data_IF_196046536738
#
_entry.id   IF_196046536738
#
_cell.length_a   1.000
_cell.length_b   1.000
_cell.length_c   1.000
_cell.angle_alpha   90.00
_cell.angle_beta   90.00
_cell.angle_gamma   90.00
#
_symmetry.space_group_name_H-M   'P 1'
#
loop_
_entity.id
_entity.type
_entity.pdbx_description
1 polymer ?
#
# COMPACT_ATOMS: atom_id res chain seq x y z
N UNK A 1 28.45 -28.79 -2.68
CA UNK A 1 27.64 -27.70 -1.75
C UNK A 1 28.46 -26.63 -1.37
N UNK A 2 29.25 -26.11 -0.93
CA UNK A 2 30.51 -25.40 -0.08
C UNK A 2 31.10 -24.63 -2.00
N UNK A 3 31.80 -25.35 -2.60
CA UNK A 3 32.30 -24.64 -4.05
C UNK A 3 31.21 -24.20 -4.79
N UNK A 4 29.63 -24.11 -4.67
CA UNK A 4 28.47 -23.47 -5.08
C UNK A 4 28.55 -21.86 -4.66
N UNK A 5 28.30 -22.01 -2.79
CA UNK A 5 28.22 -20.99 -2.14
C UNK A 5 29.28 -19.89 -2.28
N UNK A 6 30.69 -20.71 -2.57
CA UNK A 6 32.28 -19.89 -2.82
C UNK A 6 31.89 -19.49 -4.49
N UNK A 7 31.26 -20.09 -4.97
CA UNK A 7 31.08 -19.41 -6.99
C UNK A 7 29.75 -18.18 -6.86
N UNK A 8 29.07 -18.40 -6.01
CA UNK A 8 27.69 -17.23 -5.43
C UNK A 8 28.74 -16.08 -5.16
N UNK A 9 29.49 -16.46 -4.29
CA UNK A 9 30.04 -14.56 -3.42
C UNK A 9 31.17 -14.44 -4.61
N UNK A 10 31.80 -15.53 -5.40
CA UNK A 10 33.04 -14.84 -5.98
C UNK A 10 32.65 -13.91 -7.60
N UNK A 11 31.50 -14.44 -8.15
CA UNK A 11 30.52 -13.81 -8.82
C UNK A 11 30.46 -12.35 -8.96
N UNK A 12 29.68 -12.55 -7.30
CA UNK A 12 29.16 -10.94 -7.41
C UNK A 12 30.43 -9.99 -6.82
N UNK A 13 31.93 -10.16 -7.23
CA UNK A 13 32.96 -9.18 -7.02
C UNK A 13 33.78 -9.19 -8.57
N UNK A 14 33.10 -9.22 -9.80
CA UNK A 14 33.56 -9.20 -10.91
C UNK A 14 33.52 -7.68 -11.55
N UNK A 15 33.88 -6.90 -12.22
CA UNK A 15 34.22 -5.54 -12.38
C UNK A 15 33.36 -4.92 -12.92
N UNK A 16 32.50 -6.20 -13.86
CA UNK A 16 31.10 -5.87 -14.23
C UNK A 16 29.90 -5.87 -13.37
N UNK A 17 29.90 -6.73 -12.39
CA UNK A 17 28.98 -6.70 -11.27
C UNK A 17 29.53 -5.47 -10.36
N UNK A 18 30.51 -4.66 -10.01
CA UNK A 18 30.62 -4.19 -8.55
C UNK A 18 29.81 -2.75 -9.82
N UNK A 19 30.00 -2.25 -10.94
CA UNK A 19 29.19 -1.10 -11.54
C UNK A 19 27.81 -1.18 -11.11
N UNK A 20 27.08 -2.54 -11.10
CA UNK A 20 25.64 -3.12 -11.51
C UNK A 20 25.71 -3.19 -9.86
N UNK A 21 26.32 -3.16 -9.06
CA UNK A 21 26.34 -3.14 -7.24
C UNK A 21 26.08 -1.78 -7.30
N UNK A 22 26.64 -0.95 -7.63
CA UNK A 22 26.09 0.44 -7.41
C UNK A 22 24.29 1.29 -7.50
N UNK A 23 23.78 -0.17 -7.64
CA UNK A 23 21.94 -0.10 -7.52
C UNK A 23 21.39 -0.36 -6.17
N UNK A 24 21.55 0.33 -5.53
CA UNK A 24 21.23 0.86 -4.02
C UNK A 24 19.75 -0.58 -3.67
N UNK A 25 18.85 -0.85 -4.62
CA UNK A 25 17.58 -1.82 -4.62
C UNK A 25 18.59 -3.19 -5.00
N UNK A 26 19.40 -3.49 -5.84
CA UNK A 26 20.11 -4.80 -5.62
C UNK A 26 21.00 -4.88 -4.31
N UNK A 27 21.92 -4.16 -4.11
CA UNK A 27 22.34 -4.06 -3.08
C UNK A 27 21.56 -4.78 -1.42
N UNK A 28 20.26 -4.00 -1.53
CA UNK A 28 19.28 -4.32 -0.50
C UNK A 28 18.96 -5.96 -0.50
N UNK A 29 18.34 -6.17 -2.18
CA UNK A 29 18.25 -7.43 -2.44
C UNK A 29 19.22 -8.63 -1.97
N UNK A 30 20.35 -7.98 -2.33
CA UNK A 30 21.42 -9.44 -2.10
C UNK A 30 21.53 -9.65 -0.78
N UNK A 31 21.68 -8.50 0.28
CA UNK A 31 22.00 -8.29 1.73
C UNK A 31 20.88 -9.32 1.72
N UNK A 32 19.52 -9.05 1.94
CA UNK A 32 18.46 -9.50 2.61
C UNK A 32 18.84 -11.28 1.88
N UNK A 33 19.03 -11.48 0.36
CA UNK A 33 19.15 -12.64 0.15
C UNK A 33 20.24 -13.35 0.92
N UNK A 34 21.74 -13.07 1.63
CA UNK A 34 22.93 -12.95 2.50
C UNK A 34 21.63 -13.79 3.42
N UNK A 35 21.35 -12.90 4.76
CA UNK A 35 20.60 -13.23 5.87
C UNK A 35 19.71 -13.97 5.66
N UNK A 36 18.77 -14.54 4.89
CA UNK A 36 17.93 -15.50 4.52
C UNK A 36 17.98 -16.56 4.34
N UNK A 37 19.77 -16.72 3.71
CA UNK A 37 20.49 -18.05 3.72
C UNK A 37 20.99 -18.12 4.79
N UNK A 38 21.38 -17.50 5.79
CA UNK A 38 22.20 -17.71 6.88
C UNK A 38 21.10 -18.35 8.11
N UNK A 39 19.52 -17.41 8.17
CA UNK A 39 18.74 -17.61 8.50
C UNK A 39 18.57 -19.28 8.37
N UNK A 40 18.79 -20.23 7.41
CA UNK A 40 18.70 -21.71 6.94
C UNK A 40 19.87 -22.36 7.79
N UNK A 41 21.13 -21.39 7.54
CA UNK A 41 21.99 -22.23 8.67
C UNK A 41 21.86 -22.32 9.44
N UNK A 42 21.31 -21.26 10.14
CA UNK A 42 20.96 -21.12 11.78
C UNK A 42 20.08 -22.50 12.26
N UNK A 43 19.04 -22.20 11.53
CA UNK A 43 17.92 -23.26 11.76
C UNK A 43 18.42 -24.63 11.76
N UNK A 44 19.47 -25.19 10.53
CA UNK A 44 19.76 -26.46 10.69
C UNK A 44 20.82 -26.62 11.74
N UNK A 45 21.40 -25.90 11.77
CA UNK A 45 22.42 -26.04 13.51
C UNK A 45 22.04 -26.13 14.66
N UNK A 46 20.38 -26.05 14.81
CA UNK A 46 19.49 -25.84 15.58
C UNK A 46 19.58 -24.99 16.89
N UNK A 47 19.76 -23.83 16.36
CA UNK A 47 20.25 -22.25 16.93
C UNK A 47 18.60 -22.00 17.51
N UNK A 48 18.71 -21.77 18.55
CA UNK A 48 17.52 -20.77 19.45
C UNK A 48 16.53 -19.97 18.21
N UNK A 49 15.45 -20.99 17.83
CA UNK A 49 14.25 -20.32 17.30
C UNK A 49 12.91 -20.86 17.59
N UNK A 50 11.91 -19.57 18.10
CA UNK A 50 10.59 -19.95 18.32
C UNK A 50 10.14 -21.23 17.83
N UNK A 51 9.41 -22.11 18.52
CA UNK A 51 8.32 -23.04 17.73
C UNK A 51 7.03 -23.21 18.31
N UNK A 52 6.05 -23.26 17.57
CA UNK A 52 4.88 -23.83 17.95
C UNK A 52 4.41 -24.85 19.09
N UNK A 53 4.28 -24.92 19.95
CA UNK A 53 3.91 -25.91 20.81
C UNK A 53 2.26 -25.86 21.00
N UNK A 54 1.61 -27.35 20.72
CA UNK A 54 0.27 -27.55 20.94
C UNK A 54 -0.32 -26.74 22.09
N UNK A 55 -1.07 -26.28 22.70
CA UNK A 55 -1.80 -25.73 23.81
C UNK A 55 -1.17 -24.45 24.05
N UNK A 56 0.10 -23.66 23.41
CA UNK A 56 0.42 -22.83 23.67
C UNK A 56 -0.07 -21.56 22.32
N UNK A 57 -0.56 -20.42 23.14
CA UNK A 57 -0.71 -19.14 21.81
C UNK A 57 0.27 -19.51 20.53
N UNK A 58 -0.49 -18.98 19.66
CA UNK A 58 0.31 -19.15 17.93
C UNK A 58 1.18 -17.65 18.00
N UNK A 59 2.57 -17.36 17.87
CA UNK A 59 2.95 -16.10 17.67
C UNK A 59 3.50 -16.06 16.51
N UNK A 60 2.31 -14.87 15.84
CA UNK A 60 2.45 -14.40 14.40
C UNK A 60 3.02 -13.13 14.26
N UNK A 61 4.13 -12.14 13.64
CA UNK A 61 4.46 -11.00 13.20
C UNK A 61 3.63 -10.62 11.63
N UNK A 62 3.31 -9.58 11.82
CA UNK A 62 2.94 -8.64 10.97
C UNK A 62 3.81 -7.80 10.10
N UNK A 63 4.75 -8.39 9.08
CA UNK A 63 5.28 -7.54 8.28
C UNK A 63 4.53 -6.62 7.21
N UNK A 64 4.02 -4.96 7.48
CA UNK A 64 3.37 -4.46 6.52
C UNK A 64 4.01 -3.01 6.20
N UNK A 65 3.49 -2.09 5.65
CA UNK A 65 3.56 -1.02 5.34
C UNK A 65 2.62 -0.14 6.58
N UNK A 66 2.73 0.01 7.53
CA UNK A 66 1.96 0.82 8.39
C UNK A 66 3.14 1.49 9.20
N UNK A 67 2.00 2.64 10.03
CA UNK A 67 2.82 3.94 10.60
C UNK A 67 3.43 4.69 9.50
N UNK A 68 2.48 4.60 8.34
CA UNK A 68 2.71 6.26 7.46
C UNK A 68 1.61 6.78 7.26
N UNK A 69 0.35 5.96 7.95
CA UNK A 69 -1.06 6.58 7.83
C UNK A 69 -1.13 6.66 6.81
N UNK A 70 -1.06 5.62 5.63
CA UNK A 70 -1.54 5.09 4.60
C UNK A 70 -2.90 4.36 5.48
N UNK A 71 -4.26 4.81 4.90
CA UNK A 71 -5.49 4.21 5.29
C UNK A 71 -5.96 2.91 5.05
N UNK A 72 -5.43 3.06 3.43
CA UNK A 72 -5.39 1.45 3.19
C UNK A 72 -4.64 0.39 3.44
N UNK A 73 -3.39 1.01 3.73
CA UNK A 73 -2.41 -0.26 4.47
C UNK A 73 -3.09 -0.39 5.83
N UNK A 74 -3.76 0.63 6.33
CA UNK A 74 -3.76 0.59 8.11
C UNK A 74 -5.42 -0.39 7.86
N UNK A 75 -6.18 0.21 7.40
CA UNK A 75 -7.60 -0.66 7.45
C UNK A 75 -7.71 -2.03 7.13
N UNK A 76 -6.57 -2.86 6.38
CA UNK A 76 -6.51 -4.19 5.71
C UNK A 76 -5.50 -4.59 6.87
N UNK A 77 -4.87 -4.56 7.70
CA UNK A 77 -4.12 -4.87 9.04
C UNK A 77 -5.04 -5.29 10.17
N UNK A 78 -5.58 -3.62 10.29
CA UNK A 78 -6.77 -3.97 11.45
C UNK A 78 -7.69 -4.87 11.03
N UNK A 79 -8.19 -5.14 9.71
CA UNK A 79 -9.23 -5.71 9.66
C UNK A 79 -8.83 -7.76 9.72
N UNK A 80 -7.37 -7.68 9.41
CA UNK A 80 -6.52 -8.81 9.04
C UNK A 80 -6.42 -9.43 10.73
N UNK A 81 -6.55 -8.60 11.90
CA UNK A 81 -6.40 -8.76 13.08
C UNK A 81 -7.67 -9.39 14.10
N UNK A 82 -8.87 -8.20 13.47
CA UNK A 82 -10.23 -8.61 14.13
C UNK A 82 -10.42 -10.21 13.79
N UNK A 83 -10.10 -10.49 11.89
CA UNK A 83 -9.94 -11.89 11.70
C UNK A 83 -9.66 -12.91 12.05
N UNK A 84 -8.09 -12.73 12.76
CA UNK A 84 -7.54 -13.83 13.16
C UNK A 84 -8.09 -14.13 15.00
N UNK A 85 -8.26 -12.79 15.34
CA UNK A 85 -9.29 -13.05 16.46
C UNK A 85 -10.38 -13.83 16.55
N UNK A 86 -11.53 -13.51 15.63
CA UNK A 86 -12.43 -14.34 14.83
C UNK A 86 -12.41 -15.86 14.75
N UNK A 87 -11.42 -16.37 14.12
CA UNK A 87 -10.73 -17.38 13.70
C UNK A 87 -10.18 -18.40 15.12
N UNK A 88 -9.38 -17.46 15.50
CA UNK A 88 -8.43 -18.43 16.84
C UNK A 88 -8.89 -18.39 18.00
N UNK A 89 -9.67 -16.97 18.36
CA UNK A 89 -10.23 -16.48 19.74
C UNK A 89 -8.33 -15.07 20.74
N UNK A 90 -8.41 -15.25 21.19
CA UNK A 90 -7.74 -14.24 22.15
C UNK A 90 -6.79 -14.91 22.77
N UNK A 91 -6.94 -15.98 23.32
CA UNK A 91 -6.22 -16.71 24.14
C UNK A 91 -5.46 -17.63 23.45
N UNK A 92 -5.70 -18.11 21.86
CA UNK A 92 -4.86 -18.77 21.24
C UNK A 92 -3.95 -18.15 20.45
N UNK A 93 -3.64 -17.00 20.32
CA UNK A 93 -3.01 -16.10 19.02
C UNK A 93 -2.34 -15.05 19.81
N UNK A 94 -0.98 -14.58 19.58
CA UNK A 94 -0.21 -13.57 20.10
C UNK A 94 -0.01 -12.58 18.80
N UNK A 95 -0.51 -11.46 18.75
CA UNK A 95 -0.03 -10.76 17.78
C UNK A 95 1.15 -9.55 18.07
N UNK A 96 2.17 -9.76 17.08
CA UNK A 96 3.22 -8.36 16.59
C UNK A 96 3.08 -7.55 15.37
N UNK A 97 3.36 -6.58 15.39
CA UNK A 97 2.84 -5.72 13.89
C UNK A 97 4.27 -5.06 13.61
N UNK A 98 5.18 -5.41 12.51
CA UNK A 98 6.26 -3.76 12.46
C UNK A 98 5.77 -2.66 11.69
N UNK A 99 5.48 -1.42 12.77
CA UNK A 99 5.56 -0.09 12.13
C UNK A 99 6.42 0.80 11.71
N UNK A 100 6.34 1.49 11.11
CA UNK A 100 7.69 2.24 10.96
C UNK A 100 7.91 3.28 11.82
N UNK A 101 6.74 4.20 12.29
CA UNK A 101 6.28 5.47 13.35
C UNK A 101 5.57 4.72 14.43
N UNK A 102 5.75 4.52 15.53
CA UNK A 102 4.76 4.20 17.07
C UNK A 102 3.59 5.30 17.40
N UNK A 103 4.31 6.55 16.83
CA UNK A 103 3.17 7.38 17.07
C UNK A 103 2.29 7.94 16.54
N UNK A 104 2.25 7.09 15.49
CA UNK A 104 1.49 7.06 14.20
C UNK A 104 0.78 6.33 14.23
N UNK A 105 1.31 4.76 14.62
CA UNK A 105 -0.06 3.46 14.89
C UNK A 105 -0.19 3.49 16.37
N UNK A 106 0.10 4.43 17.13
CA UNK A 106 -0.47 4.65 18.69
C UNK A 106 -2.06 4.46 18.91
N UNK A 107 -2.45 5.08 17.63
CA UNK A 107 -4.09 5.53 17.84
C UNK A 107 -5.14 4.05 16.89
N UNK A 108 -4.09 3.14 16.45
CA UNK A 108 -4.33 1.81 15.98
C UNK A 108 -3.63 0.49 16.54
N UNK A 109 -4.28 -0.81 15.96
CA UNK A 109 -3.89 -1.69 16.67
C UNK A 109 -3.38 -1.73 18.00
N UNK A 110 -4.12 -0.92 18.81
CA UNK A 110 -4.01 -0.90 20.31
C UNK A 110 -3.79 -2.42 21.15
N UNK A 111 -4.53 -3.62 20.25
CA UNK A 111 -4.13 -4.86 20.95
C UNK A 111 -3.48 -5.64 20.46
N UNK A 112 -2.23 -5.36 19.65
CA UNK A 112 -0.93 -6.26 19.25
C UNK A 112 0.09 -5.36 19.99
N UNK A 113 1.48 -6.17 19.93
CA UNK A 113 2.81 -5.33 19.91
C UNK A 113 3.39 -4.91 19.16
N UNK A 114 3.57 -3.99 18.92
CA UNK A 114 4.19 -2.90 18.06
C UNK A 114 5.63 -2.62 17.89
N UNK A 115 5.91 -2.90 16.99
CA UNK A 115 7.71 -2.82 16.98
C UNK A 115 8.06 -2.26 16.11
N UNK A 116 9.14 -1.16 16.66
CA UNK A 116 9.34 -0.57 15.51
C UNK A 116 10.40 -0.61 14.33
N UNK A 117 10.41 -0.75 13.27
CA UNK A 117 11.30 -0.91 12.16
C UNK A 117 12.28 -0.22 11.56
N UNK A 118 13.42 -0.38 11.95
CA UNK A 118 14.48 0.36 11.19
C UNK A 118 14.22 0.91 8.94
N UNK A 119 14.38 2.18 9.02
CA UNK A 119 15.07 2.27 7.90
C UNK A 119 15.80 1.18 6.88
N UNK A 120 17.26 0.54 8.01
CA UNK A 120 17.70 -0.28 7.01
C UNK A 120 16.94 -1.37 7.67
N UNK A 121 16.73 -3.06 7.04
CA UNK A 121 15.42 -3.68 7.46
C UNK A 121 16.23 -5.02 7.42
N UNK A 122 17.10 -4.96 6.65
CA UNK A 122 17.78 -6.64 6.45
C UNK A 122 18.23 -7.03 8.10
N UNK A 123 19.12 -6.63 8.81
CA UNK A 123 19.50 -7.02 9.94
C UNK A 123 17.97 -7.38 10.68
N UNK A 124 17.48 -6.46 10.99
CA UNK A 124 16.19 -6.53 11.88
C UNK A 124 15.33 -8.06 11.48
N UNK A 125 15.01 -7.83 10.16
CA UNK A 125 14.51 -9.11 9.84
C UNK A 125 15.14 -10.08 10.58
N UNK A 126 16.63 -10.58 10.37
CA UNK A 126 17.19 -11.89 10.69
C UNK A 126 17.15 -11.87 12.47
N UNK A 127 17.27 -10.82 13.16
CA UNK A 127 16.89 -10.91 14.26
C UNK A 127 15.57 -10.89 14.75
N UNK A 128 14.63 -10.33 14.33
CA UNK A 128 13.42 -10.15 14.91
C UNK A 128 12.34 -11.50 14.32
N UNK A 129 12.21 -11.85 12.94
CA UNK A 129 11.52 -12.96 12.50
C UNK A 129 11.98 -14.22 13.55
N UNK A 130 12.60 -14.83 13.99
CA UNK A 130 13.31 -15.50 15.12
C UNK A 130 12.06 -16.16 16.35
N UNK A 131 11.55 -15.08 16.70
CA UNK A 131 10.81 -14.40 17.90
C UNK A 131 9.65 -15.01 17.57
N UNK A 132 8.90 -15.53 16.56
CA UNK A 132 7.48 -16.07 16.37
C UNK A 132 7.63 -16.82 15.34
N UNK A 133 6.37 -17.70 15.92
CA UNK A 133 6.23 -18.89 14.70
C UNK A 133 5.85 -19.20 13.62
N UNK A 134 5.52 -17.75 13.10
CA UNK A 134 4.95 -17.77 11.72
C UNK A 134 5.66 -15.78 11.30
N UNK A 135 5.41 -15.62 9.78
CA UNK A 135 5.41 -13.89 9.39
C UNK A 135 4.07 -14.27 8.26
N UNK A 136 3.62 -12.68 8.81
CA UNK A 136 2.06 -12.98 7.95
C UNK A 136 2.52 -11.29 7.14
N UNK A 137 3.06 -11.70 5.49
CA UNK A 137 3.14 -10.38 5.01
C UNK A 137 1.76 -9.58 4.86
N UNK A 138 1.64 -8.25 4.96
CA UNK A 138 -0.03 -7.89 5.25
C UNK A 138 -0.02 -6.25 4.46
N UNK A 139 0.83 -6.10 3.29
CA UNK A 139 0.66 -5.49 1.98
C UNK A 139 -0.14 -5.51 1.25
N UNK A 140 -0.87 -4.40 0.57
CA UNK A 140 -1.89 -4.86 -0.58
C UNK A 140 -0.76 -5.05 -1.65
N UNK A 141 0.07 -3.95 -2.02
CA UNK A 141 1.10 -3.75 -3.62
C UNK A 141 2.11 -4.77 -3.16
N UNK A 142 2.07 -6.09 -2.64
CA UNK A 142 3.31 -6.72 -2.11
C UNK A 142 4.63 -7.46 -2.63
N UNK A 143 3.68 -7.32 -4.14
CA UNK A 143 4.76 -7.72 -4.95
C UNK A 143 5.15 -7.59 -6.69
N UNK A 144 5.80 -6.20 -6.62
CA UNK A 144 5.75 -5.42 -7.76
C UNK A 144 6.71 -4.10 -7.78
N UNK A 145 7.31 -3.51 -8.46
CA UNK A 145 8.58 -2.57 -8.81
C UNK A 145 7.70 -0.67 -9.16
N UNK A 146 6.60 -1.22 -9.37
CA UNK A 146 6.03 0.23 -9.35
C UNK A 146 6.22 1.29 -8.08
N UNK A 147 6.30 0.76 -6.83
CA UNK A 147 6.14 2.18 -5.82
C UNK A 147 7.71 1.95 -5.73
N UNK A 148 8.32 0.90 -4.59
CA UNK A 148 9.60 0.68 -4.52
C UNK A 148 9.89 -0.73 -4.55
N UNK A 149 11.22 -1.18 -4.72
CA UNK A 149 11.40 -2.34 -5.11
C UNK A 149 12.02 -2.78 -3.05
N UNK A 150 12.44 -1.57 -2.31
CA UNK A 150 12.32 -1.74 -1.22
C UNK A 150 11.56 -2.11 -0.18
N UNK A 151 10.17 -2.24 -0.80
CA UNK A 151 8.95 -2.61 0.02
C UNK A 151 8.67 -4.36 -0.52
N UNK A 152 8.87 -4.59 -1.22
CA UNK A 152 8.66 -5.84 -2.01
C UNK A 152 9.67 -6.38 -1.02
N UNK A 153 10.86 -6.31 -1.32
CA UNK A 153 12.19 -6.33 -0.76
C UNK A 153 12.10 -6.94 1.30
N UNK A 154 11.48 -6.10 1.35
CA UNK A 154 11.40 -6.70 2.63
C UNK A 154 9.90 -7.43 3.12
N UNK A 155 9.18 -7.28 2.74
CA UNK A 155 7.86 -8.62 2.46
C UNK A 155 8.15 -9.72 2.01
N UNK A 156 9.15 -10.16 0.86
CA UNK A 156 9.31 -11.26 0.53
C UNK A 156 10.93 -11.97 1.36
N UNK A 157 10.81 -10.69 1.96
CA UNK A 157 12.71 -10.88 2.80
C UNK A 157 11.63 -11.22 4.13
N UNK A 158 10.94 -10.89 4.77
CA UNK A 158 10.27 -11.46 5.78
C UNK A 158 9.64 -12.87 5.73
N UNK A 159 8.89 -13.34 4.83
CA UNK A 159 8.49 -14.50 4.23
C UNK A 159 9.39 -15.37 4.15
N UNK A 160 10.83 -15.03 3.30
CA UNK A 160 12.20 -15.83 2.73
C UNK A 160 12.65 -16.20 4.27
N UNK A 161 12.59 -15.48 5.16
CA UNK A 161 12.86 -15.56 6.44
C UNK A 161 12.06 -17.04 7.06
N UNK A 162 11.18 -17.05 7.56
CA UNK A 162 10.44 -16.85 8.12
C UNK A 162 10.09 -18.95 6.97
N UNK A 163 10.06 -18.88 6.03
CA UNK A 163 10.45 -19.96 5.34
C UNK A 163 11.92 -20.68 5.64
N UNK A 164 12.62 -20.15 5.64
CA UNK A 164 14.23 -20.79 5.70
C UNK A 164 14.42 -21.63 7.26
N UNK A 165 13.48 -20.79 8.12
CA UNK A 165 13.11 -21.90 9.12
C UNK A 165 11.98 -22.53 9.40
N UNK A 166 11.23 -23.18 8.58
CA UNK A 166 10.23 -24.10 8.22
C UNK A 166 9.26 -23.58 9.23
N UNK A 167 8.76 -22.05 8.74
CA UNK A 167 7.63 -21.51 9.76
C UNK A 167 6.88 -21.38 8.72
N UNK A 168 5.67 -20.70 9.35
CA UNK A 168 4.61 -19.92 8.60
C UNK A 168 4.64 -18.79 7.99
N UNK A 169 4.86 -19.37 6.90
CA UNK A 169 4.90 -17.80 5.80
C UNK A 169 3.93 -17.72 4.56
N UNK A 170 2.76 -16.75 5.31
CA UNK A 170 1.87 -15.99 4.52
C UNK A 170 1.48 -14.98 4.08
N UNK A 171 1.67 -14.65 2.96
CA UNK A 171 1.09 -13.58 2.44
C UNK A 171 -0.64 -13.16 2.27
N UNK A 172 -1.36 -12.02 2.80
CA UNK A 172 -2.42 -12.25 3.14
C UNK A 172 -2.94 -11.07 2.53
N UNK A 173 -3.92 -11.31 1.59
CA UNK A 173 -4.85 -10.02 0.56
C UNK A 173 -3.63 -9.80 -0.05
N UNK A 174 -2.90 -10.23 -0.81
CA UNK A 174 -2.05 -9.55 -1.50
C UNK A 174 -1.98 -9.23 -3.13
N UNK A 175 -1.53 -8.48 -3.37
CA UNK A 175 -1.48 -8.08 -5.00
C UNK A 175 -0.27 -8.55 -5.65
N UNK A 176 0.00 -8.90 -6.81
CA UNK A 176 1.59 -9.23 -7.26
C UNK A 176 0.92 -8.36 -8.67
N UNK A 177 1.87 -7.35 -9.32
CA UNK A 177 1.95 -6.63 -10.75
C UNK A 177 3.46 -6.75 -11.49
N UNK A 178 3.79 -5.86 -12.48
CA UNK A 178 4.97 -5.87 -12.93
C UNK A 178 6.19 -6.32 -11.39
N UNK A 179 7.25 -6.87 -11.91
CA UNK A 179 8.03 -6.53 -11.41
C UNK A 179 9.63 -6.93 -12.36
N UNK A 180 10.59 -6.20 -11.57
CA UNK A 180 12.03 -6.14 -12.68
C UNK A 180 12.26 -7.15 -12.64
N UNK A 181 13.16 -7.75 -13.71
CA UNK A 181 13.48 -9.08 -13.52
C UNK A 181 14.41 -9.61 -12.39
N UNK A 182 15.47 -8.64 -11.66
CA UNK A 182 15.76 -8.98 -10.53
C UNK A 182 14.95 -8.89 -9.42
N UNK A 183 14.10 -8.06 -9.53
CA UNK A 183 12.94 -8.42 -8.31
C UNK A 183 12.31 -10.05 -8.32
N UNK A 184 11.53 -10.25 -9.72
CA UNK A 184 11.48 -11.42 -10.35
C UNK A 184 11.76 -12.53 -9.84
N UNK A 185 12.96 -12.32 -9.90
CA UNK A 185 13.84 -13.93 -9.60
C UNK A 185 14.15 -13.74 -7.98
N UNK A 186 14.31 -12.79 -7.38
CA UNK A 186 14.28 -12.71 -5.56
C UNK A 186 13.06 -13.45 -5.32
N UNK A 187 11.78 -12.96 -5.39
CA UNK A 187 10.34 -12.98 -5.24
C UNK A 187 10.53 -14.90 -5.82
N UNK A 188 10.70 -15.13 -6.64
CA UNK A 188 10.62 -16.85 -6.97
C UNK A 188 11.85 -17.55 -6.28
N UNK A 189 12.96 -17.01 -5.55
CA UNK A 189 13.46 -17.91 -5.10
C UNK A 189 13.21 -18.00 -3.48
N UNK A 190 12.66 -16.52 -2.93
CA UNK A 190 12.69 -16.67 -1.51
C UNK A 190 10.97 -16.80 -0.44
N UNK A 191 10.23 -16.33 -2.16
CA UNK A 191 9.02 -16.87 -1.65
C UNK A 191 8.21 -18.34 -2.40
N UNK A 192 9.10 -19.04 -2.73
CA UNK A 192 8.66 -20.44 -3.30
C UNK A 192 8.24 -21.31 -2.46
N UNK A 193 8.52 -21.29 -0.90
CA UNK A 193 7.72 -21.99 0.09
C UNK A 193 6.47 -21.46 1.20
N UNK A 194 6.56 -19.80 0.49
CA UNK A 194 5.17 -19.59 1.20
C UNK A 194 3.83 -19.81 0.45
N UNK A 195 2.71 -19.30 1.31
CA UNK A 195 1.29 -19.35 0.80
C UNK A 195 0.86 -17.82 0.87
N UNK A 196 0.43 -17.83 -0.84
CA UNK A 196 0.09 -16.41 -0.83
C UNK A 196 -1.63 -16.07 -1.03
N UNK A 197 -2.91 -15.51 -0.28
CA UNK A 197 -3.93 -15.27 -0.86
C UNK A 197 -4.08 -14.56 -1.29
N UNK A 198 -3.82 -14.13 -2.59
CA UNK A 198 -4.15 -13.07 -3.88
C UNK A 198 -5.55 -12.77 -3.32
N UNK A 199 -5.59 -11.17 -3.63
CA UNK A 199 -6.97 -10.48 -3.15
C UNK A 199 -7.92 -10.10 -4.63
N UNK A 200 -6.71 -10.62 -5.86
CA UNK A 200 -7.66 -10.58 -7.11
C UNK A 200 -7.03 -11.87 -7.87
N UNK A 201 -7.74 -12.35 -9.18
CA UNK A 201 -7.50 -12.83 -10.19
C UNK A 201 -5.96 -12.89 -10.67
N UNK A 202 -5.61 -12.17 -11.67
CA UNK A 202 -4.34 -11.74 -12.09
C UNK A 202 -3.69 -11.69 -11.41
N UNK A 203 -3.17 -11.79 -9.83
CA UNK A 203 -2.29 -11.32 -9.15
C UNK A 203 -1.60 -13.07 -8.87
N UNK A 204 -2.48 -14.01 -8.47
CA UNK A 204 -2.96 -15.61 -9.01
C UNK A 204 -1.61 -16.23 -10.12
N UNK A 205 -2.56 -15.60 -11.20
CA UNK A 205 -1.56 -15.85 -12.45
C UNK A 205 -0.27 -15.32 -12.50
N UNK A 206 0.22 -13.93 -12.05
CA UNK A 206 1.25 -13.67 -12.03
C UNK A 206 2.56 -14.49 -10.81
N UNK A 207 1.86 -14.87 -9.75
CA UNK A 207 2.57 -15.53 -8.54
C UNK A 207 2.67 -16.62 -9.25
N UNK A 208 1.87 -17.60 -9.67
CA UNK A 208 1.72 -18.94 -10.65
C UNK A 208 2.72 -19.03 -11.17
N UNK A 209 3.18 -18.26 -12.29
CA UNK A 209 4.18 -18.03 -12.90
C UNK A 209 5.39 -18.25 -12.59
N UNK A 210 5.43 -18.07 -11.39
CA UNK A 210 6.52 -17.96 -9.98
C UNK A 210 7.01 -19.25 -9.54
N UNK A 211 5.75 -20.02 -10.09
CA UNK A 211 5.89 -21.61 -9.00
C UNK A 211 5.44 -21.26 -7.49
N UNK A 212 4.82 -20.18 -7.41
CA UNK A 212 4.60 -19.84 -5.71
C UNK A 212 3.20 -20.50 -5.47
N UNK A 213 3.34 -20.74 -4.24
CA UNK A 213 1.63 -21.52 -4.01
C UNK A 213 0.62 -20.40 -4.02
N UNK A 214 -0.59 -20.28 -4.09
CA UNK A 214 -1.27 -19.44 -4.14
C UNK A 214 -2.73 -19.94 -3.99
N UNK A 215 -3.86 -18.96 -3.20
CA UNK A 215 -4.97 -19.34 -3.07
C UNK A 215 -5.69 -18.17 -3.48
N UNK A 216 -7.74 -18.09 -4.07
CA UNK A 216 -7.62 -17.14 -4.12
C UNK A 216 -8.48 -16.44 -2.71
N UNK A 217 -9.07 -14.58 -2.83
CA UNK A 217 -9.40 -14.75 -1.23
C UNK A 217 -9.61 -12.75 -1.91
N UNK A 218 -10.40 -12.00 -1.30
CA UNK A 218 -10.50 -10.85 -1.44
C UNK A 218 -9.53 -9.58 -0.98
N UNK A 219 -9.67 -8.57 -0.65
CA UNK A 219 -8.78 -7.75 -0.10
C UNK A 219 -9.73 -7.24 1.24
N UNK A 220 -8.79 -7.28 2.39
CA UNK A 220 -9.33 -7.28 3.80
C UNK A 220 -9.93 -6.50 4.07
N UNK A 221 -9.37 -5.21 3.14
CA UNK A 221 -10.52 -4.17 3.71
C UNK A 221 -11.82 -4.17 3.68
N UNK A 222 -12.43 -4.94 2.71
CA UNK A 222 -13.75 -4.88 2.70
C UNK A 222 -14.90 -5.33 3.80
N UNK A 223 -14.26 -5.99 4.43
CA UNK A 223 -14.91 -5.92 6.17
C UNK A 223 -14.74 -5.13 7.03
N UNK A 224 -14.14 -4.15 6.25
CA UNK A 224 -13.77 -3.43 7.56
C UNK A 224 -14.95 -2.04 8.36
N UNK A 225 -14.50 -2.25 9.59
CA UNK A 225 -15.43 -1.27 10.65
C UNK A 225 -15.77 -0.17 11.02
N UNK A 226 -16.25 0.90 9.88
CA UNK A 226 -15.86 2.17 10.38
C UNK A 226 -16.51 2.70 11.48
N UNK A 227 -15.96 4.19 11.88
CA UNK A 227 -16.99 4.94 13.30
C UNK A 227 -18.11 5.50 12.66
N UNK A 228 -18.80 4.76 13.84
CA UNK A 228 -20.63 4.81 13.40
C UNK A 228 -20.89 6.23 12.33
N UNK A 229 -21.98 5.88 11.76
CA UNK A 229 -22.68 6.58 10.45
C UNK A 229 -22.98 8.23 10.73
N UNK A 230 -23.20 8.74 12.52
CA UNK A 230 -23.42 9.79 12.88
C UNK A 230 -22.13 10.31 13.09
N UNK A 231 -20.92 9.94 13.04
CA UNK A 231 -19.62 10.57 13.05
C UNK A 231 -19.64 10.99 11.89
N UNK A 232 -19.34 10.25 10.08
CA UNK A 232 -19.07 10.58 9.71
C UNK A 232 -20.06 11.48 9.05
N UNK A 233 -21.05 11.87 9.58
CA UNK A 233 -22.05 12.75 9.37
C UNK A 233 -21.56 13.99 9.94
N UNK A 234 -21.22 13.77 11.05
CA UNK A 234 -21.11 15.44 12.02
C UNK A 234 -19.38 15.92 11.53
N UNK A 235 -18.76 15.05 10.85
CA UNK A 235 -17.51 15.57 10.02
C UNK A 235 -17.84 16.34 9.29
N UNK A 236 -18.86 15.76 8.25
CA UNK A 236 -19.34 16.02 7.14
C UNK A 236 -19.65 17.76 7.16
N UNK A 237 -20.89 17.54 8.08
CA UNK A 237 -21.24 18.94 8.93
C UNK A 237 -20.48 20.09 9.81
N UNK A 238 -19.22 19.83 9.62
CA UNK A 238 -18.74 21.04 10.26
C UNK A 238 -17.81 21.30 9.10
N UNK A 239 -17.54 20.27 8.57
CA UNK A 239 -16.80 20.83 6.94
C UNK A 239 -17.68 21.36 5.75
N UNK A 240 -19.30 22.15 6.47
CA UNK A 240 -20.10 22.96 5.56
C UNK A 240 -21.03 22.01 5.30
N UNK A 241 -21.21 20.37 5.65
CA UNK A 241 -22.61 20.04 4.70
C UNK A 241 -24.03 20.10 5.25
N UNK A 242 -24.80 20.53 4.70
CA UNK A 242 -26.29 20.81 5.37
C UNK A 242 -27.17 19.62 5.25
N UNK A 243 -26.86 18.65 5.25
CA UNK A 243 -27.43 17.46 5.70
C UNK A 243 -28.36 17.05 4.12
N UNK A 244 -28.37 17.46 3.27
CA UNK A 244 -29.61 17.22 2.22
C UNK A 244 -28.34 17.35 0.61
N UNK A 245 -27.52 18.17 0.48
CA UNK A 245 -26.70 18.19 -0.82
C UNK A 245 -26.53 17.01 -0.77
N UNK A 246 -26.08 16.59 -2.22
CA UNK A 246 -25.20 15.60 -2.69
C UNK A 246 -23.44 15.98 -1.96
N UNK A 247 -22.74 14.50 -1.56
CA UNK A 247 -21.90 14.86 -1.51
C UNK A 247 -20.80 13.95 -2.39
N UNK A 248 -19.77 14.40 -3.50
CA UNK A 248 -18.55 13.92 -4.10
C UNK A 248 -17.45 13.61 -3.36
N UNK A 249 -17.01 12.81 -2.94
CA UNK A 249 -15.58 12.27 -2.63
C UNK A 249 -14.50 12.46 -3.85
N UNK A 250 -13.63 13.19 -3.98
CA UNK A 250 -12.09 13.15 -5.04
C UNK A 250 -11.04 12.72 -4.27
N UNK A 251 -10.25 11.82 -4.87
CA UNK A 251 -9.47 11.12 -3.54
C UNK A 251 -8.07 11.35 -4.62
N UNK A 252 -7.44 12.50 -5.33
CA UNK A 252 -6.79 12.66 -5.66
C UNK A 252 -5.15 12.18 -5.18
N UNK A 253 -4.64 11.71 -6.03
CA UNK A 253 -2.83 12.05 -5.72
C UNK A 253 -1.90 12.05 -6.80
N UNK A 254 -0.41 12.03 -6.75
CA UNK A 254 0.66 12.66 -7.60
C UNK A 254 1.03 11.14 -7.76
N UNK A 255 0.70 10.77 -9.14
CA UNK A 255 0.84 9.40 -9.60
C UNK A 255 2.24 9.24 -10.03
N UNK A 256 3.07 10.43 -10.80
CA UNK A 256 4.07 10.59 -11.21
C UNK A 256 5.63 10.69 -10.33
N UNK A 257 5.26 10.60 -9.39
CA UNK A 257 6.34 10.41 -8.19
C UNK A 257 7.14 8.91 -8.29
N UNK A 258 6.64 7.83 -8.43
CA UNK A 258 6.87 6.55 -8.54
C UNK A 258 7.42 6.56 -9.96
N UNK A 259 8.31 5.24 -9.80
CA UNK A 259 8.69 4.70 -8.55
C UNK A 259 9.42 5.58 -7.44
N UNK A 260 9.83 5.40 -6.14
CA UNK A 260 10.51 6.49 -5.65
C UNK A 260 11.72 5.53 -5.56
N UNK A 261 12.98 5.89 -5.69
CA UNK A 261 14.21 5.65 -5.89
C UNK A 261 15.23 6.43 -4.35
N UNK A 262 16.25 5.31 -3.89
CA UNK A 262 17.41 5.52 -3.15
C UNK A 262 18.47 6.71 -3.86
N UNK A 263 18.20 7.69 -3.30
CA UNK A 263 19.70 8.86 -3.66
C UNK A 263 19.73 9.70 -2.51
N UNK A 264 21.24 8.68 -2.53
CA UNK A 264 22.53 9.04 -1.22
C UNK A 264 22.89 10.19 -1.47
N UNK A 265 22.60 10.85 -2.30
CA UNK A 265 23.50 12.10 -2.59
C UNK A 265 22.25 13.76 -2.43
N UNK A 266 21.08 13.48 -2.68
CA UNK A 266 19.95 14.18 -2.14
C UNK A 266 19.97 13.92 -0.41
N UNK A 267 19.89 12.61 -0.33
CA UNK A 267 19.90 12.68 0.96
C UNK A 267 21.01 13.07 1.96
N UNK A 268 22.26 13.30 1.81
CA UNK A 268 23.48 14.19 2.32
C UNK A 268 22.99 15.19 2.15
N UNK A 269 22.20 15.88 0.79
CA UNK A 269 21.81 17.44 0.67
C UNK A 269 20.57 18.04 1.62
N UNK A 270 19.87 16.99 1.59
CA UNK A 270 18.72 17.30 2.57
C UNK A 270 19.26 17.43 4.18
N UNK A 271 20.16 16.50 4.28
CA UNK A 271 20.59 16.48 6.21
C UNK A 271 21.45 17.81 6.44
N UNK A 272 22.12 18.07 5.29
CA UNK A 272 23.09 19.27 5.29
C UNK A 272 22.58 20.45 5.38
N UNK A 273 21.62 20.85 4.46
CA UNK A 273 21.33 22.25 3.86
C UNK A 273 19.61 21.97 3.71
N UNK A 274 19.10 21.10 4.30
CA UNK A 274 17.88 21.81 4.20
C UNK A 274 16.54 21.93 2.67
N UNK A 275 17.50 21.56 1.62
CA UNK A 275 16.60 21.72 0.56
C UNK A 275 15.77 20.20 0.11
N UNK A 276 15.49 20.13 -1.20
CA UNK A 276 14.74 19.00 -1.42
C UNK A 276 13.59 18.42 -1.07
N UNK A 277 13.31 19.42 0.64
CA UNK A 277 11.64 19.22 0.99
C UNK A 277 10.68 18.54 0.24
N UNK A 278 10.40 19.02 -1.11
CA UNK A 278 9.32 18.85 -1.54
C UNK A 278 9.66 16.70 -2.59
N UNK A 279 10.52 16.94 -2.34
CA UNK A 279 10.95 15.67 -3.42
C UNK A 279 11.50 14.22 -2.34
N UNK A 280 11.90 14.18 -0.66
CA UNK A 280 12.15 13.68 0.01
C UNK A 280 10.73 12.68 0.39
N UNK A 281 11.24 11.58 0.52
CA UNK A 281 9.47 10.51 0.76
C UNK A 281 9.85 10.44 2.05
N UNK A 282 11.16 9.80 2.07
CA UNK A 282 11.96 9.11 4.05
C UNK A 282 13.06 8.95 3.53
N UNK A 283 13.90 9.34 4.51
CA UNK A 283 15.15 9.05 4.85
C UNK A 283 15.93 9.10 3.35
N UNK A 284 16.59 8.14 2.76
CA UNK A 284 17.35 8.03 1.47
C UNK A 284 16.67 7.90 0.39
N UNK A 285 15.41 8.31 0.72
CA UNK A 285 13.70 7.60 -0.76
C UNK A 285 13.77 9.32 -1.05
N UNK A 286 13.79 9.63 -2.37
CA UNK A 286 13.03 10.69 -3.27
C UNK A 286 12.50 10.39 -4.37
N UNK A 287 11.49 10.78 -4.22
CA UNK A 287 10.31 10.71 -5.29
C UNK A 287 11.33 11.69 -6.63
N UNK A 288 10.82 10.76 -7.68
CA UNK A 288 10.80 11.10 -9.24
C UNK A 288 10.65 12.45 -9.69
N UNK A 289 11.32 13.89 -9.63
CA UNK A 289 10.69 14.82 -10.07
C UNK A 289 11.72 15.24 -11.44
N UNK A 290 10.73 15.45 -12.66
CA UNK A 290 10.77 15.75 -13.84
C UNK A 290 9.89 17.34 -13.79
N UNK A 291 10.54 18.07 -15.01
CA UNK A 291 9.78 18.69 -15.54
C UNK A 291 8.15 18.58 -16.07
N UNK A 292 9.21 17.30 -16.77
CA UNK A 292 7.85 16.08 -17.21
C UNK A 292 6.50 15.93 -16.60
N UNK A 293 7.13 15.22 -15.09
CA UNK A 293 6.09 14.58 -13.93
C UNK A 293 5.62 16.08 -13.41
N UNK A 294 6.16 17.27 -13.59
CA UNK A 294 5.34 17.96 -12.90
C UNK A 294 4.07 18.53 -14.01
N UNK A 295 4.26 18.62 -15.52
CA UNK A 295 3.24 18.96 -16.60
C UNK A 295 2.48 18.02 -16.18
N UNK A 296 2.49 16.66 -16.24
CA UNK A 296 1.59 15.70 -16.21
C UNK A 296 0.73 15.89 -15.27
N UNK A 297 1.69 15.95 -13.68
CA UNK A 297 0.94 16.56 -12.78
C UNK A 297 -0.28 17.54 -12.57
N UNK A 298 -0.13 18.46 -13.66
CA UNK A 298 -0.73 19.55 -13.52
C UNK A 298 -1.88 19.27 -14.67
N UNK A 299 -1.67 18.68 -15.69
CA UNK A 299 -2.62 18.01 -16.50
C UNK A 299 -3.55 17.21 -16.17
N UNK A 300 -3.16 16.38 -15.19
CA UNK A 300 -3.93 15.44 -14.25
C UNK A 300 -5.15 15.90 -12.93
N UNK A 301 -4.27 16.75 -12.37
CA UNK A 301 -5.13 17.87 -11.75
C UNK A 301 -6.00 19.03 -12.43
N UNK A 302 -5.34 19.64 -13.45
CA UNK A 302 -6.75 20.54 -14.01
C UNK A 302 -7.44 19.58 -15.05
N UNK A 303 -7.60 18.04 -15.32
CA UNK A 303 -8.27 17.38 -15.90
C UNK A 303 -9.61 17.08 -14.71
N UNK A 304 -9.24 16.65 -13.77
CA UNK A 304 -10.11 16.91 -12.43
C UNK A 304 -10.96 17.74 -11.88
N UNK A 305 -10.10 19.02 -11.81
CA UNK A 305 -10.75 20.33 -11.44
C UNK A 305 -11.78 20.43 -12.44
N UNK A 306 -11.17 20.45 -14.23
CA UNK A 306 -12.16 21.18 -14.88
C UNK A 306 -13.88 19.96 -15.34
N UNK A 307 -13.20 18.93 -14.98
CA UNK A 307 -14.78 17.96 -14.51
C UNK A 307 -15.39 18.65 -13.05
N UNK A 308 -14.79 18.28 -12.12
CA UNK A 308 -15.20 18.69 -10.78
C UNK A 308 -15.90 19.92 -10.96
N UNK A 309 -15.88 21.35 -11.48
CA UNK A 309 -16.26 22.23 -12.05
C UNK A 309 -17.46 22.08 -12.00
N UNK A 310 -17.55 21.37 -13.57
CA UNK A 310 -18.80 21.44 -14.40
C UNK A 310 -19.97 20.88 -13.45
N UNK A 311 -19.30 19.38 -12.93
CA UNK A 311 -20.28 18.84 -11.65
C UNK A 311 -20.75 19.76 -11.01
N UNK A 312 -20.37 20.27 -9.90
CA UNK A 312 -20.88 20.78 -9.10
C UNK A 312 -21.61 22.30 -10.05
N UNK A 313 -21.80 22.39 -10.50
CA UNK A 313 -22.15 23.74 -11.55
C UNK A 313 -23.54 23.16 -11.59
N UNK A 314 -23.33 21.16 -11.86
CA UNK A 314 -24.70 20.98 -12.93
C UNK A 314 -25.70 20.43 -12.02
N UNK A 315 -24.98 20.09 -10.51
CA UNK A 315 -25.78 19.22 -9.41
C UNK A 315 -25.75 19.93 -8.21
N UNK A 316 -25.32 21.07 -7.86
CA UNK A 316 -24.88 21.52 -6.60
C UNK A 316 -24.38 20.71 -5.54
N UNK A 317 -24.23 19.70 -5.64
CA UNK A 317 -22.93 18.86 -4.63
C UNK A 317 -22.39 19.68 -4.01
N UNK A 318 -22.11 19.12 -2.74
CA UNK A 318 -20.65 19.75 -2.14
C UNK A 318 -19.20 18.49 -2.41
N UNK A 319 -18.36 19.27 -3.38
CA UNK A 319 -16.83 18.48 -3.13
C UNK A 319 -16.31 18.31 -1.87
N UNK A 320 -16.07 16.91 -1.66
CA UNK A 320 -14.74 16.77 -0.57
C UNK A 320 -13.67 16.32 -1.39
N UNK A 321 -12.21 16.64 -0.54
CA UNK A 321 -11.22 16.31 -1.25
C UNK A 321 -10.45 15.50 -0.34
N UNK A 322 -10.33 13.86 -0.68
CA UNK A 322 -9.91 13.13 0.64
C UNK A 322 -8.21 12.64 0.28
N UNK A 323 -7.53 12.94 1.15
CA UNK A 323 -6.02 11.66 1.28
C UNK A 323 -5.94 10.76 1.98
N UNK A 324 -6.01 9.23 1.47
CA UNK A 324 -6.15 8.38 1.90
C UNK A 324 -4.76 8.62 2.07
N UNK A 325 -3.40 9.10 2.52
CA UNK A 325 -2.29 8.91 2.99
C UNK A 325 -1.75 10.23 2.91
N UNK A 326 -0.85 10.61 4.12
CA UNK A 326 -0.11 12.41 4.24
C UNK A 326 0.11 12.77 3.38
N UNK A 327 0.50 12.29 2.60
CA UNK A 327 1.52 12.56 1.02
C UNK A 327 0.29 13.12 0.30
N UNK A 328 -0.80 12.26 0.10
CA UNK A 328 -2.06 13.01 -0.72
C UNK A 328 -2.56 14.07 -0.22
N UNK A 329 -2.15 15.05 0.63
CA UNK A 329 -1.90 16.24 1.00
C UNK A 329 -2.11 17.13 0.11
N UNK A 330 -0.60 16.84 -0.52
CA UNK A 330 -0.15 17.94 -1.76
C UNK A 330 -1.15 17.88 -3.05
N UNK A 331 -1.64 16.98 -3.23
CA UNK A 331 -2.42 16.67 -4.30
C UNK A 331 -3.97 17.43 -4.02
N UNK A 332 -4.50 17.05 -2.62
CA UNK A 332 -5.27 17.36 -2.61
C UNK A 332 -5.51 19.04 -2.22
N UNK A 333 -4.12 19.41 -1.86
CA UNK A 333 -4.46 20.81 -1.57
C UNK A 333 -4.27 21.65 -3.07
N UNK A 334 -3.04 20.98 -4.15
CA UNK A 334 -2.73 21.59 -5.44
C UNK A 334 -4.26 21.74 -6.14
N UNK A 335 -5.53 20.53 -5.88
CA UNK A 335 -6.57 20.78 -6.79
C UNK A 335 -7.56 21.67 -6.63
N UNK A 336 -7.35 21.79 -4.60
CA UNK A 336 -8.52 22.76 -3.93
C UNK A 336 -8.03 24.38 -4.65
N UNK A 337 -6.94 24.50 -4.78
CA UNK A 337 -6.10 25.71 -5.36
C UNK A 337 -6.89 26.19 -6.94
N UNK A 338 -7.38 25.10 -7.93
CA UNK A 338 -8.02 25.14 -8.71
C UNK A 338 -9.28 25.15 -8.94
N UNK A 339 -10.18 25.20 -7.77
CA UNK A 339 -11.02 25.12 -7.80
C UNK A 339 -12.05 26.45 -7.44
N UNK A 340 -13.06 26.79 -8.00
CA UNK A 340 -13.48 28.12 -7.81
C UNK A 340 -14.38 28.00 -6.31
N UNK A 341 -14.44 26.83 -5.62
CA UNK A 341 -15.34 27.22 -4.58
C UNK A 341 -13.97 26.15 -3.79
N UNK A 342 -15.04 26.73 -2.40
CA UNK A 342 -14.56 25.84 -1.23
C UNK A 342 -14.32 24.17 -1.17
N UNK A 343 -13.74 23.77 -1.23
CA UNK A 343 -13.61 21.92 -0.89
C UNK A 343 -13.34 21.81 -0.07
N UNK A 344 -14.02 21.19 1.23
CA UNK A 344 -12.99 20.59 2.24
C UNK A 344 -12.60 19.60 2.26
N UNK A 345 -10.96 19.28 3.11
CA UNK A 345 -10.19 18.37 2.68
C UNK A 345 -10.68 17.49 4.34
N UNK A 346 -9.95 15.88 4.14
CA UNK A 346 -10.13 15.12 5.19
C UNK A 346 -8.67 13.98 4.54
N UNK A 347 -7.45 14.63 4.99
CA UNK A 347 -6.27 13.60 5.36
C UNK A 347 -6.58 12.96 6.55
N UNK A 348 -5.66 11.50 6.23
CA UNK A 348 -5.50 10.59 7.24
C UNK A 348 -4.43 11.35 8.52
N UNK A 349 -3.47 12.54 8.02
CA UNK A 349 -2.95 12.87 8.82
C UNK A 349 -3.40 14.15 10.11
N UNK A 350 -4.67 13.74 9.72
CA UNK A 350 -5.62 14.73 10.76
C UNK A 350 -7.21 13.93 10.78
N UNK A 351 -7.07 13.38 10.23
CA UNK A 351 -8.43 12.03 10.33
C UNK A 351 -7.96 10.75 10.30
N UNK A 352 -7.92 9.88 11.61
CA UNK A 352 -8.36 8.36 11.65
C UNK A 352 -9.02 7.69 10.97
N UNK A 353 -8.41 6.23 10.45
CA UNK A 353 -9.19 5.18 9.37
C UNK A 353 -10.74 5.19 9.51
N UNK A 354 -11.04 5.33 10.94
CA UNK A 354 -12.13 4.52 11.35
C UNK A 354 -12.91 5.66 10.71
N UNK A 355 -12.63 7.36 10.96
CA UNK A 355 -13.22 8.84 10.62
C UNK A 355 -13.35 8.56 9.23
N UNK A 356 -12.06 8.39 8.53
CA UNK A 356 -11.77 8.93 7.23
C UNK A 356 -12.92 7.57 6.56
N UNK A 357 -13.08 6.28 6.37
CA UNK A 357 -14.37 5.32 6.08
C UNK A 357 -15.58 5.82 6.27
N UNK A 358 -16.03 6.13 7.69
CA UNK A 358 -17.14 6.75 7.54
C UNK A 358 -17.75 8.02 7.32
N UNK A 359 -16.84 8.57 6.92
CA UNK A 359 -16.91 10.13 5.68
C UNK A 359 -16.52 9.25 4.65
N UNK A 360 -16.20 8.72 3.97
CA UNK A 360 -16.07 7.78 2.86
C UNK A 360 -17.83 7.29 2.37
N UNK A 361 -18.03 6.81 3.50
CA UNK A 361 -19.60 5.61 3.31
C UNK A 361 -20.43 6.61 3.58
N UNK A 362 -20.57 7.96 3.77
CA UNK A 362 -21.29 8.82 3.83
C UNK A 362 -21.69 9.85 2.44
N UNK A 363 -20.52 9.77 1.64
CA UNK A 363 -20.77 10.40 0.35
C UNK A 363 -21.62 9.87 -0.73
N UNK A 364 -22.49 10.51 -1.28
CA UNK A 364 -23.56 10.10 -2.57
C UNK A 364 -22.61 9.82 -3.58
N UNK A 365 -21.12 9.76 -3.91
CA UNK A 365 -20.68 9.35 -4.96
C UNK A 365 -19.24 9.20 -5.28
N UNK A 366 -18.12 9.15 -5.81
CA UNK A 366 -16.68 8.97 -5.73
C UNK A 366 -16.17 8.42 -7.04
N UNK A 367 -15.00 10.05 -7.13
CA UNK A 367 -14.10 9.48 -7.91
C UNK A 367 -12.50 9.63 -7.05
N UNK A 368 -11.98 8.62 -7.57
CA UNK A 368 -10.86 8.13 -6.80
C UNK A 368 -10.27 7.77 -7.55
N UNK A 369 -8.26 8.31 -7.23
CA UNK A 369 -6.78 7.14 -7.54
C UNK A 369 -6.35 6.57 -6.22
N UNK A 370 -7.28 6.80 -5.50
CA UNK A 370 -6.84 5.62 -4.24
C UNK A 370 -7.42 4.21 -4.17
N UNK A 371 -7.14 3.16 -4.91
CA UNK A 371 -7.84 1.87 -4.69
C UNK A 371 -8.80 1.87 -2.99
N UNK A 372 -8.16 1.74 -1.96
CA UNK A 372 -8.70 1.58 -0.95
C UNK A 372 -10.15 2.76 -0.56
N UNK A 373 -9.95 4.12 -1.36
CA UNK A 373 -10.71 4.63 -0.94
C UNK A 373 -12.38 3.71 -1.94
N UNK A 374 -12.11 3.58 -2.67
CA UNK A 374 -13.08 2.81 -3.11
C UNK A 374 -13.42 1.51 -2.80
N UNK A 375 -12.61 1.04 -2.42
CA UNK A 375 -12.72 -0.71 -1.26
C UNK A 375 -13.53 -0.25 -0.35
N UNK A 376 -13.33 0.59 0.84
CA UNK A 376 -13.84 0.67 1.62
C UNK A 376 -15.33 1.57 2.08
N UNK A 377 -15.51 2.25 0.47
CA UNK A 377 -16.62 2.66 0.37
C UNK A 377 -18.03 1.85 -0.24
N UNK A 378 -17.21 0.74 -0.58
CA UNK A 378 -18.59 -0.32 -1.59
C UNK A 378 -19.49 -0.78 -0.61
N UNK A 379 -19.01 -1.19 0.48
CA UNK A 379 -20.10 -1.59 2.16
C UNK A 379 -20.80 -0.27 2.33
N UNK A 380 -20.75 0.60 1.75
CA UNK A 380 -21.37 1.88 2.09
C UNK A 380 -22.29 2.23 0.83
N UNK A 381 -22.53 1.52 -0.54
CA UNK A 381 -23.23 1.44 -1.68
C UNK A 381 -22.63 2.78 -2.30
N UNK A 382 -21.21 3.46 -2.40
CA UNK A 382 -21.00 4.49 -2.99
C UNK A 382 -20.80 4.32 -4.34
N UNK A 383 -21.42 5.36 -5.16
CA UNK A 383 -21.04 4.52 -6.82
C UNK A 383 -19.88 5.30 -7.07
N UNK A 384 -18.69 4.68 -7.47
CA UNK A 384 -16.96 5.22 -8.08
C UNK A 384 -16.50 4.86 -8.86
N UNK A 385 -16.24 5.74 -9.52
CA UNK A 385 -15.12 5.88 -10.69
C UNK A 385 -13.89 6.12 -10.42
N UNK A 386 -12.52 5.39 -11.06
CA UNK A 386 -11.22 5.11 -10.52
C UNK A 386 -10.99 6.51 -11.42
N UNK A 387 -9.40 6.95 -11.39
CA UNK A 387 -8.37 6.91 -12.07
C UNK A 387 -7.19 6.60 -11.92
N UNK A 388 -6.70 5.45 -12.74
CA UNK A 388 -5.50 4.42 -12.61
C UNK A 388 -3.96 4.91 -12.84
N UNK A 389 -3.25 4.91 -12.19
CA UNK A 389 -1.62 4.61 -12.41
C UNK A 389 -1.25 3.64 -12.94
N UNK A 390 -1.64 2.62 -12.29
CA UNK A 390 -1.23 0.85 -12.16
C UNK A 390 -2.76 -0.26 -12.63
N UNK A 391 -2.51 -1.32 -12.11
CA UNK A 391 -3.21 -2.48 -12.80
C UNK A 391 -4.38 -2.66 -11.37
N UNK A 392 -4.09 -1.53 -10.33
CA UNK A 392 -5.26 -2.40 -9.20
C UNK A 392 -6.70 -2.15 -8.91
N UNK A 393 -6.94 -0.36 -9.69
CA UNK A 393 -8.23 0.36 -9.89
C UNK A 393 -8.68 -0.41 -11.27
N UNK A 394 -7.80 -1.15 -12.15
CA UNK A 394 -8.32 -1.57 -13.57
C UNK A 394 -8.89 -2.73 -12.94
N UNK A 395 -8.06 -3.98 -12.50
CA UNK A 395 -8.52 -4.89 -11.92
C UNK A 395 -9.98 -4.83 -11.19
N UNK A 396 -10.08 -3.89 -10.02
CA UNK A 396 -10.76 -3.74 -9.27
C UNK A 396 -12.56 -3.37 -9.99
N UNK A 397 -12.26 -2.59 -10.64
CA UNK A 397 -13.28 -2.35 -11.90
C UNK A 397 -13.68 -3.71 -13.06
N UNK A 398 -12.57 -4.26 -13.26
CA UNK A 398 -13.04 -5.69 -14.05
C UNK A 398 -13.80 -6.47 -12.88
N UNK A 399 -12.96 -6.49 -12.19
CA UNK A 399 -13.79 -7.95 -11.31
C UNK A 399 -15.32 -7.11 -10.58
N UNK A 400 -15.78 -6.35 -10.60
CA UNK A 400 -16.80 -5.53 -10.21
C UNK A 400 -17.94 -5.64 -11.34
N UNK A 401 -17.23 -5.92 -13.16
CA UNK A 401 -18.04 -6.09 -14.33
C UNK A 401 -18.58 -4.47 -14.89
N UNK A 402 -17.77 -3.72 -14.50
CA UNK A 402 -17.94 -2.46 -14.82
C UNK A 402 -16.30 -1.79 -15.71
N UNK A 403 -15.55 -2.18 -16.59
CA UNK A 403 -14.58 -2.05 -16.84
C UNK A 403 -14.37 -0.31 -17.81
N UNK A 404 -15.71 0.21 -18.09
CA UNK A 404 -15.42 1.41 -18.45
C UNK A 404 -15.25 2.47 -16.96
N UNK A 405 -15.38 2.14 -16.07
CA UNK A 405 -15.64 2.90 -14.69
C UNK A 405 -13.98 3.29 -14.35
N UNK A 406 -13.33 3.43 -15.51
CA UNK A 406 -11.82 4.45 -15.11
C UNK A 406 -11.27 4.47 -15.89
N UNK A 407 -10.28 5.32 -15.91
CA UNK A 407 -9.09 6.57 -16.75
C UNK A 407 -7.85 6.16 -16.39
N UNK A 408 -7.20 6.25 -17.09
CA UNK A 408 -5.87 6.55 -17.16
C UNK A 408 -5.29 7.69 -16.72
N UNK A 409 -4.22 7.86 -15.71
CA UNK A 409 -3.72 9.05 -15.16
C UNK A 409 -3.59 10.34 -16.25
N UNK A 410 -3.26 9.64 -17.37
CA UNK A 410 -2.33 10.33 -18.36
C UNK A 410 -3.31 10.24 -19.89
N UNK A 411 -4.30 9.30 -19.34
CA UNK A 411 -5.46 9.91 -20.88
C UNK A 411 -5.39 10.97 -21.42
N UNK A 412 -5.39 11.26 -22.78
CA UNK A 412 -6.16 12.27 -23.43
C UNK A 412 -7.08 12.87 -22.89
N UNK A 413 -7.56 14.17 -22.90
CA UNK A 413 -8.84 14.46 -22.78
C UNK A 413 -9.60 14.13 -21.22
N UNK A 414 -9.07 13.87 -20.05
CA UNK A 414 -9.65 13.24 -19.22
C UNK A 414 -10.17 14.34 -18.53
N UNK A 415 -10.72 15.75 -18.43
CA UNK A 415 -11.50 16.35 -17.79
C UNK A 415 -12.88 16.29 -18.86
N UNK A 416 -12.82 15.68 -20.12
CA UNK A 416 -13.78 15.26 -21.16
C UNK A 416 -14.15 14.05 -20.67
N UNK A 417 -13.67 13.19 -20.40
CA UNK A 417 -13.77 11.62 -20.17
C UNK A 417 -14.45 11.64 -19.07
N UNK A 418 -13.76 12.14 -18.11
CA UNK A 418 -14.21 11.95 -16.45
C UNK A 418 -15.56 12.44 -16.34
N UNK A 419 -15.84 13.75 -16.96
CA UNK A 419 -17.44 14.00 -16.64
C UNK A 419 -18.14 13.41 -17.33
N UNK A 420 -17.99 12.79 -18.75
CA UNK A 420 -19.20 11.21 -19.05
C UNK A 420 -19.04 10.65 -17.92
N UNK A 421 -17.76 9.81 -17.46
CA UNK A 421 -17.91 9.12 -16.56
C UNK A 421 -18.75 9.17 -15.15
N UNK A 422 -18.81 10.34 -15.06
CA UNK A 422 -19.24 10.86 -13.71
C UNK A 422 -21.22 10.90 -13.78
N UNK A 423 -21.07 11.53 -15.08
CA UNK A 423 -22.83 11.94 -15.38
C UNK A 423 -23.41 10.28 -15.71
N UNK A 424 -22.14 9.08 -16.37
CA UNK A 424 -22.90 7.88 -16.65
C UNK A 424 -22.94 6.86 -14.82
N UNK A 425 -22.17 7.40 -14.37
CA UNK A 425 -22.60 6.87 -12.91
C UNK A 425 -23.43 7.44 -12.07
N UNK A 426 -24.04 8.47 -12.44
CA UNK A 426 -25.03 9.13 -11.61
C UNK A 426 -26.14 8.57 -12.79
N UNK A 427 -26.59 8.22 -13.83
CA UNK A 427 -27.45 7.75 -14.09
C UNK A 427 -27.70 6.40 -14.09
N UNK A 428 -26.48 5.84 -13.97
CA UNK A 428 -26.66 4.15 -13.47
C UNK A 428 -27.11 4.22 -12.00
N UNK A 429 -26.28 4.67 -11.27
CA UNK A 429 -27.07 4.59 -9.18
C UNK A 429 -28.38 5.24 -8.96
N UNK A 430 -28.58 5.66 -9.87
CA UNK A 430 -30.24 5.89 -9.51
C UNK A 430 -31.55 4.98 -10.35
N UNK A 431 -31.10 3.85 -10.64
CA UNK A 431 -31.75 3.08 -11.40
C UNK A 431 -31.18 1.48 -10.96
#
# INVERSE_FOLDING_TARGET
MWKQIFKTVSDVFEPENISKALDPDRALMLSMAGLIESCGVRYALGNDVERYRPGKPLKLVLAGYVGSRNTGADVRVEEMLRQFRAIFGDDHIELSIMTLDRKLTAGYFRTVRQIEMPVVFPKFLYDECPKYHGVIACEGSMFKSKFANALTTFMAGALGMAAAENKLAVGYGAEAGQMDPPMRRFVKRYCRDSLVICRNEPSRGVLGDLGIRTKGGTDTAWTFEPAPKERGEALLRAAGWDGAQKVIAVCPINPFWWPVKPDVFKAAAFHLAGQHKREHYRSIYFHHQSEESDAKNKAYLGGIAKALIAYVKESGALPILVGMEQLDRYACEALAERLPFRAPLFVSDEHDMYDMVSVLRRCSSMISSRYHAIVTSMPGLVPSAGITMDERIRNLMNDREHPEMFLEVDGEQLGEKLMAIIRRRDREGEA
#
